data_IF_552236153714
#
_entry.id   IF_552236153714
#
_cell.length_a   1.000
_cell.length_b   1.000
_cell.length_c   1.000
_cell.angle_alpha   90.00
_cell.angle_beta   90.00
_cell.angle_gamma   90.00
#
_symmetry.space_group_name_H-M   'P 1'
#
loop_
_entity.id
_entity.type
_entity.pdbx_description
1 polymer ?
#
# COMPACT_ATOMS: atom_id res chain seq x y z
N UNK A 1 22.13 -15.12 -1.27
CA UNK A 1 23.17 -14.54 -0.69
C UNK A 1 22.83 -13.31 -1.28
N UNK A 2 22.27 -12.34 -0.98
CA UNK A 2 21.67 -11.04 -0.61
C UNK A 2 22.88 -10.15 -1.67
N UNK A 3 22.08 -9.84 -3.36
CA UNK A 3 23.35 -8.81 -3.90
C UNK A 3 23.56 -7.50 -3.19
N UNK A 4 22.85 -7.10 -2.63
CA UNK A 4 22.90 -5.54 -1.56
C UNK A 4 24.34 -5.48 -0.77
N UNK A 5 24.91 -4.97 -1.25
CA UNK A 5 26.47 -4.47 -0.22
C UNK A 5 25.80 -2.96 0.63
N UNK A 6 26.39 -3.01 1.84
CA UNK A 6 26.43 -1.40 2.17
C UNK A 6 24.61 -1.50 3.08
N UNK A 7 24.01 -0.03 3.13
CA UNK A 7 22.67 0.17 4.10
C UNK A 7 21.74 -0.43 3.14
N UNK A 8 21.65 -0.87 1.65
CA UNK A 8 20.65 -1.84 1.29
C UNK A 8 20.35 -2.99 1.71
N UNK A 9 21.54 -3.92 2.34
CA UNK A 9 21.43 -5.43 2.76
C UNK A 9 20.44 -5.45 4.32
N UNK A 10 20.21 -3.89 4.19
CA UNK A 10 19.25 -3.93 5.67
C UNK A 10 17.78 -3.91 5.54
N UNK A 11 17.53 -4.33 3.78
CA UNK A 11 16.30 -3.72 3.33
C UNK A 11 15.67 -4.92 2.66
N UNK A 12 14.45 -4.88 2.70
CA UNK A 12 13.74 -6.26 1.52
C UNK A 12 12.57 -5.15 0.91
N UNK A 13 11.95 -5.72 -0.28
CA UNK A 13 10.65 -5.47 -0.65
C UNK A 13 9.79 -5.10 0.47
N UNK A 14 9.17 -3.98 0.21
CA UNK A 14 7.78 -4.30 1.05
C UNK A 14 6.61 -4.58 0.07
N UNK A 15 6.59 -5.93 0.56
CA UNK A 15 5.29 -6.80 -0.94
C UNK A 15 3.80 -6.46 0.36
N UNK A 16 2.69 -5.75 -0.72
CA UNK A 16 1.54 -5.45 0.15
C UNK A 16 1.05 -6.57 -0.42
N UNK A 17 -0.38 -7.09 0.55
CA UNK A 17 -1.49 -7.78 0.49
C UNK A 17 -2.83 -6.86 0.03
N UNK A 18 -3.25 -7.07 -0.75
CA UNK A 18 -4.17 -6.06 -1.58
C UNK A 18 -5.47 -7.31 -1.71
N UNK A 19 -6.63 -6.44 -1.14
CA UNK A 19 -8.01 -6.85 -1.16
C UNK A 19 -8.29 -6.63 -2.78
N UNK A 20 -8.72 -8.28 -2.85
CA UNK A 20 -9.38 -8.76 -4.35
C UNK A 20 -11.09 -8.94 -4.03
N UNK A 21 -11.27 -9.52 -5.35
CA UNK A 21 -12.70 -9.96 -5.17
C UNK A 21 -13.74 -10.41 -4.13
N UNK A 22 -14.75 -9.60 -3.59
CA UNK A 22 -15.39 -10.14 -2.28
C UNK A 22 -16.36 -10.66 -3.32
N UNK A 23 -16.69 -11.73 -3.11
CA UNK A 23 -17.91 -12.84 -4.05
C UNK A 23 -18.93 -12.69 -2.98
N UNK A 24 -20.21 -12.86 -4.22
CA UNK A 24 -21.41 -12.89 -3.41
C UNK A 24 -22.21 -14.60 -2.64
N UNK A 25 -22.61 -14.26 -1.69
CA UNK A 25 -23.62 -15.53 -0.79
C UNK A 25 -24.18 -16.11 -1.71
N UNK A 26 -24.63 -17.58 -1.34
CA UNK A 26 -25.01 -18.51 -2.46
C UNK A 26 -26.07 -18.26 -3.09
N UNK A 27 -26.94 -16.97 -2.73
CA UNK A 27 -28.23 -16.67 -3.08
C UNK A 27 -28.39 -15.25 -3.72
N UNK A 28 -27.45 -14.87 -3.90
CA UNK A 28 -26.78 -13.05 -4.71
C UNK A 28 -26.19 -13.39 -5.88
N UNK A 29 -26.08 -11.88 -6.28
CA UNK A 29 -26.02 -11.35 -8.37
C UNK A 29 -24.38 -12.26 -7.48
N UNK A 30 -24.15 -13.45 -8.86
CA UNK A 30 -22.98 -14.09 -9.42
C UNK A 30 -21.69 -13.24 -9.74
N UNK A 31 -21.87 -11.52 -9.97
CA UNK A 31 -20.84 -10.91 -10.21
C UNK A 31 -20.36 -9.77 -9.12
N UNK A 32 -19.60 -10.46 -8.06
CA UNK A 32 -19.20 -9.66 -7.21
C UNK A 32 -19.54 -8.27 -6.53
N UNK A 33 -19.32 -8.35 -4.93
CA UNK A 33 -19.60 -7.31 -4.21
C UNK A 33 -18.31 -6.23 -4.37
N UNK A 34 -17.93 -6.20 -4.36
CA UNK A 34 -16.56 -5.60 -4.17
C UNK A 34 -15.14 -6.36 -5.05
N UNK A 35 -14.41 -5.47 -5.90
CA UNK A 35 -13.04 -5.68 -6.40
C UNK A 35 -12.35 -5.13 -6.10
N UNK A 36 -11.12 -5.63 -7.04
CA UNK A 36 -9.53 -5.11 -6.77
C UNK A 36 -9.81 -3.16 -6.59
N UNK A 37 -10.25 -2.56 -7.60
CA UNK A 37 -10.56 -1.30 -8.03
C UNK A 37 -11.00 -0.72 -6.88
N UNK A 38 -12.27 -1.23 -5.77
CA UNK A 38 -12.65 -0.53 -4.71
C UNK A 38 -11.41 -0.64 -3.92
N UNK A 39 -10.51 -1.02 -4.00
CA UNK A 39 -9.38 -0.55 -2.64
C UNK A 39 -8.21 0.01 -3.50
N UNK A 40 -8.48 0.66 -4.74
CA UNK A 40 -7.45 1.20 -5.39
C UNK A 40 -7.91 2.69 -4.85
N UNK A 41 -7.04 3.60 -3.99
CA UNK A 41 -7.49 4.60 -3.51
C UNK A 41 -7.45 5.67 -4.81
N UNK A 42 -8.20 6.23 -4.76
CA UNK A 42 -7.93 7.78 -6.02
C UNK A 42 -8.00 8.78 -5.72
N UNK A 43 -7.34 10.03 -5.62
CA UNK A 43 -7.45 11.50 -4.74
C UNK A 43 -8.49 12.26 -5.76
N UNK A 44 -9.31 12.51 -4.89
CA UNK A 44 -10.49 13.71 -5.60
C UNK A 44 -10.00 15.05 -5.91
N UNK A 45 -9.56 14.78 -7.49
CA UNK A 45 -9.04 15.66 -7.56
C UNK A 45 -9.25 16.04 -9.35
N UNK A 46 -9.18 17.50 -9.33
CA UNK A 46 -9.57 18.16 -10.93
C UNK A 46 -9.24 17.11 -11.96
N UNK A 47 -7.85 17.31 -12.30
CA UNK A 47 -6.81 16.42 -13.00
C UNK A 47 -6.46 15.17 -12.70
N UNK A 48 -7.05 13.98 -13.35
CA UNK A 48 -6.68 12.69 -13.33
C UNK A 48 -5.31 12.07 -13.58
N UNK A 49 -4.81 12.89 -14.78
CA UNK A 49 -3.83 12.84 -15.88
C UNK A 49 -2.23 12.89 -15.07
N UNK A 50 -2.28 13.13 -13.91
CA UNK A 50 -0.49 13.65 -13.45
C UNK A 50 -0.63 12.55 -11.97
N UNK A 51 0.44 12.15 -11.43
CA UNK A 51 1.06 11.53 -10.40
C UNK A 51 0.70 12.31 -9.52
N UNK A 52 -0.11 12.33 -8.46
CA UNK A 52 -0.47 12.98 -7.40
C UNK A 52 0.63 13.19 -6.17
N UNK A 53 1.69 14.14 -6.20
CA UNK A 53 2.21 14.26 -4.95
C UNK A 53 1.63 15.29 -4.17
N UNK A 54 1.58 14.92 -3.19
CA UNK A 54 1.00 15.60 -1.83
C UNK A 54 1.99 16.15 -0.79
N UNK A 55 1.96 17.64 -0.51
CA UNK A 55 3.05 18.40 0.03
C UNK A 55 2.89 18.43 1.79
N UNK A 56 1.99 17.78 1.93
CA UNK A 56 1.14 18.02 3.35
C UNK A 56 0.63 19.16 3.98
N UNK A 57 0.52 20.37 3.19
CA UNK A 57 -0.04 21.38 3.31
C UNK A 57 -1.70 21.37 3.91
N UNK A 58 -2.29 20.02 2.80
CA UNK A 58 -4.02 19.99 2.86
C UNK A 58 -4.07 18.76 3.20
N UNK A 59 -5.58 18.44 3.73
CA UNK A 59 -6.10 17.22 4.08
C UNK A 59 -6.23 16.73 2.05
N UNK A 60 -5.70 15.35 2.17
CA UNK A 60 -5.98 14.83 0.91
C UNK A 60 -7.20 14.03 0.81
N UNK A 61 -8.34 14.29 -0.43
CA UNK A 61 -9.27 13.45 0.06
C UNK A 61 -9.19 12.17 -1.49
N UNK A 62 -9.47 10.91 -1.04
CA UNK A 62 -9.60 9.77 -1.51
C UNK A 62 -11.06 8.93 -2.08
N UNK A 63 -11.11 8.31 -2.90
CA UNK A 63 -12.96 7.74 -3.31
C UNK A 63 -12.06 6.39 -3.91
N UNK A 64 -13.01 5.38 -4.13
CA UNK A 64 -12.67 4.50 -4.98
C UNK A 64 -13.60 4.76 -6.30
N UNK A 65 -13.07 4.34 -7.12
CA UNK A 65 -13.53 4.29 -8.58
C UNK A 65 -15.31 4.38 -8.59
N UNK A 66 -16.29 2.94 -7.52
CA UNK A 66 -17.53 3.34 -7.20
C UNK A 66 -18.23 3.92 -8.11
N UNK A 67 -19.45 3.57 -8.56
CA UNK A 67 -20.59 4.10 -8.82
C UNK A 67 -21.89 4.56 -7.85
N UNK A 68 -22.70 5.10 -8.01
CA UNK A 68 -23.93 5.40 -7.26
C UNK A 68 -24.55 4.26 -6.78
N UNK A 69 -25.11 3.50 -7.85
CA UNK A 69 -25.94 2.51 -7.50
C UNK A 69 -24.75 1.03 -6.47
N UNK A 70 -23.97 1.09 -6.69
CA UNK A 70 -22.90 0.29 -5.87
C UNK A 70 -22.74 0.11 -4.46
N UNK A 71 -22.49 1.94 -4.16
CA UNK A 71 -22.80 2.31 -2.44
C UNK A 71 -24.16 1.85 -1.81
N UNK A 72 -24.84 2.25 -2.85
CA UNK A 72 -26.80 2.01 -1.94
C UNK A 72 -26.75 0.41 -1.24
N UNK A 73 -26.49 -0.65 -2.42
CA UNK A 73 -26.44 -2.33 -2.34
C UNK A 73 -25.47 -2.10 -1.66
N UNK A 74 -23.92 -2.04 -1.15
CA UNK A 74 -23.26 -2.43 -0.10
C UNK A 74 -23.97 -2.05 1.21
N UNK A 75 -24.24 -0.50 1.62
CA UNK A 75 -24.94 -0.57 2.59
C UNK A 75 -26.33 -1.07 3.09
N UNK A 76 -26.52 -1.61 1.76
CA UNK A 76 -28.03 -2.32 2.78
C UNK A 76 -27.26 -3.80 3.30
N UNK A 77 -26.43 -4.57 2.50
CA UNK A 77 -25.57 -5.67 2.87
C UNK A 77 -24.71 -5.55 4.35
N UNK A 78 -24.17 -4.53 4.45
CA UNK A 78 -23.67 -4.07 5.53
C UNK A 78 -24.19 -3.93 6.80
N UNK A 79 -25.70 -3.43 6.30
CA UNK A 79 -26.49 -2.92 7.86
C UNK A 79 -26.21 -1.60 7.78
N UNK A 80 -25.34 -0.51 6.64
CA UNK A 80 -25.11 0.59 7.16
C UNK A 80 -23.12 0.51 7.99
N UNK A 81 -23.11 -0.46 7.90
CA UNK A 81 -21.56 -0.66 8.89
C UNK A 81 -20.86 -0.26 7.91
N UNK A 82 -19.37 0.49 8.14
CA UNK A 82 -18.35 0.84 7.81
C UNK A 82 -18.21 -0.61 6.60
N UNK A 83 -16.77 -0.35 5.34
CA UNK A 83 -16.25 -1.62 5.08
C UNK A 83 -14.84 -1.24 6.06
N UNK A 84 -14.59 -2.86 6.45
CA UNK A 84 -12.99 -2.93 6.33
C UNK A 84 -12.15 -2.16 5.60
N UNK A 85 -10.75 -1.39 5.78
CA UNK A 85 -10.02 -0.63 5.21
C UNK A 85 -8.70 -1.39 5.64
N UNK A 86 -8.05 -1.59 4.32
CA UNK A 86 -6.41 -2.24 4.75
C UNK A 86 -5.82 -1.11 5.70
N UNK A 87 -5.03 -1.27 6.66
CA UNK A 87 -4.03 -0.31 7.53
C UNK A 87 -3.01 0.20 6.47
N UNK A 88 -2.51 -0.45 5.28
CA UNK A 88 -1.19 -0.14 3.95
C UNK A 88 -2.29 -0.19 3.20
N UNK A 89 -2.06 0.87 2.03
CA UNK A 89 -2.02 0.40 0.67
C UNK A 89 -1.30 1.24 -0.01
N UNK A 90 -1.15 1.06 -1.37
CA UNK A 90 -0.81 1.78 -2.81
C UNK A 90 -1.94 2.86 -3.08
N UNK A 91 -1.88 4.39 -3.26
CA UNK A 91 -2.83 5.04 -3.99
C UNK A 91 -2.88 4.64 -5.54
N UNK A 92 -3.26 5.34 -6.47
CA UNK A 92 -3.30 5.68 -7.64
C UNK A 92 -2.11 6.82 -8.43
N UNK A 93 -1.18 6.14 -7.86
CA UNK A 93 -0.04 6.65 -8.51
C UNK A 93 1.43 6.09 -7.64
N UNK A 94 2.57 6.16 -8.26
CA UNK A 94 3.66 4.53 -7.90
C UNK A 94 4.32 4.95 -7.12
N UNK A 95 4.34 6.44 -5.90
CA UNK A 95 4.92 6.85 -5.33
C UNK A 95 3.89 7.40 -3.84
N UNK A 96 3.02 6.67 -3.39
CA UNK A 96 2.47 7.37 -2.64
C UNK A 96 1.94 5.95 -1.71
N UNK A 97 2.04 5.86 -0.43
CA UNK A 97 1.77 4.86 0.38
C UNK A 97 0.41 5.65 1.50
N UNK A 98 -0.58 5.09 1.52
CA UNK A 98 -1.92 5.72 2.42
C UNK A 98 -1.71 4.45 3.42
N UNK A 99 -1.41 4.83 5.00
CA UNK A 99 -1.08 4.37 6.40
C UNK A 99 -1.72 4.63 7.39
N UNK A 100 -2.38 3.66 8.38
CA UNK A 100 -2.96 4.17 8.86
C UNK A 100 -2.17 5.23 10.05
N UNK A 101 -3.03 6.34 10.80
CA UNK A 101 -2.02 6.96 11.67
C UNK A 101 -1.24 6.40 12.34
N UNK A 102 -1.67 5.00 13.43
CA UNK A 102 -0.85 4.64 14.56
C UNK A 102 0.27 3.75 14.11
N UNK A 103 0.15 3.43 12.37
CA UNK A 103 1.65 2.71 11.94
C UNK A 103 2.54 4.21 10.78
N UNK A 104 1.84 4.85 10.99
CA UNK A 104 2.48 6.10 10.43
C UNK A 104 3.31 7.32 11.54
N UNK A 105 2.93 6.84 12.16
CA UNK A 105 3.03 8.03 13.51
C UNK A 105 4.51 7.54 14.31
N UNK A 106 4.64 5.83 14.51
CA UNK A 106 5.74 5.47 14.74
C UNK A 106 7.04 5.21 13.96
N UNK A 107 7.06 5.85 12.54
CA UNK A 107 7.90 6.41 11.96
C UNK A 107 8.88 7.62 11.66
N UNK A 108 9.96 7.69 11.52
CA UNK A 108 10.51 9.10 11.31
C UNK A 108 11.29 9.42 10.07
N UNK A 109 11.52 10.52 9.58
CA UNK A 109 11.93 10.30 8.26
C UNK A 109 13.09 11.60 8.29
N UNK A 110 14.02 10.75 7.69
CA UNK A 110 14.93 12.47 7.58
C UNK A 110 14.59 13.19 6.18
N UNK A 111 14.56 14.34 6.09
CA UNK A 111 14.34 15.66 5.12
C UNK A 111 15.08 14.76 4.05
N UNK A 112 16.61 14.38 3.92
CA UNK A 112 17.41 14.00 2.89
C UNK A 112 16.40 12.36 1.92
N UNK A 113 15.20 12.02 2.65
CA UNK A 113 14.81 11.11 1.78
C UNK A 113 13.56 11.88 0.72
N UNK A 114 13.16 12.76 1.14
CA UNK A 114 12.16 13.80 0.22
C UNK A 114 10.70 13.23 0.55
N UNK A 115 10.78 12.43 2.08
CA UNK A 115 9.13 12.24 2.18
C UNK A 115 8.35 13.13 2.77
N UNK A 116 7.15 12.98 2.41
CA UNK A 116 5.85 14.16 3.12
C UNK A 116 4.89 13.16 3.45
N UNK A 117 4.17 13.97 4.94
CA UNK A 117 2.80 13.08 5.42
C UNK A 117 1.76 14.18 5.00
N UNK A 118 0.87 13.67 4.62
CA UNK A 118 -0.28 14.38 4.33
C UNK A 118 -1.27 13.73 4.99
N UNK A 119 -2.44 14.38 6.03
CA UNK A 119 -3.43 14.23 6.54
C UNK A 119 -4.40 13.63 5.40
N UNK A 120 -4.92 12.21 5.74
CA UNK A 120 -5.97 12.30 4.78
C UNK A 120 -7.83 11.78 4.95
N UNK A 121 -8.53 12.16 4.38
CA UNK A 121 -10.33 11.44 4.21
C UNK A 121 -10.44 10.51 3.03
N UNK A 122 -10.39 9.38 3.68
CA UNK A 122 -11.00 8.05 2.96
C UNK A 122 -12.37 7.57 2.96
N UNK A 123 -13.08 7.55 1.63
CA UNK A 123 -13.96 7.58 1.15
C UNK A 123 -14.09 5.57 0.97
N UNK A 124 -14.95 4.80 1.89
CA UNK A 124 -14.46 3.58 0.91
C UNK A 124 -16.05 2.77 -0.08
N UNK A 125 -15.98 2.23 -0.37
CA UNK A 125 -17.14 1.93 -1.35
C UNK A 125 -18.11 1.92 -0.96
N UNK A 126 -18.55 1.58 0.19
CA UNK A 126 -20.01 1.96 0.63
C UNK A 126 -20.27 3.48 0.59
N UNK A 127 -19.25 4.44 0.47
CA UNK A 127 -19.03 5.71 0.80
C UNK A 127 -19.24 6.42 2.34
N UNK A 128 -18.86 5.75 3.26
CA UNK A 128 -18.51 5.67 4.46
C UNK A 128 -16.83 6.34 4.85
N UNK A 129 -16.82 7.63 5.13
CA UNK A 129 -15.32 8.41 5.76
C UNK A 129 -14.50 7.69 6.53
N UNK A 130 -13.64 7.93 6.45
CA UNK A 130 -12.41 6.88 7.34
C UNK A 130 -11.35 7.99 7.06
N UNK A 131 -10.97 8.58 8.63
CA UNK A 131 -9.92 9.62 8.34
C UNK A 131 -8.58 8.88 9.23
N UNK A 132 -8.61 8.43 9.49
CA UNK A 132 -7.80 7.67 10.44
C UNK A 132 -5.99 7.14 9.28
N UNK A 133 -5.80 8.20 8.40
CA UNK A 133 -4.86 7.54 7.77
C UNK A 133 -4.03 8.53 7.40
N UNK A 134 -2.91 8.54 6.98
CA UNK A 134 -1.86 9.65 6.74
C UNK A 134 -1.55 8.82 5.34
N UNK A 135 -1.45 9.89 4.00
CA UNK A 135 -0.72 9.73 2.76
C UNK A 135 1.32 9.95 3.01
N UNK A 136 1.93 9.22 2.77
CA UNK A 136 3.27 9.43 2.72
C UNK A 136 3.89 9.09 1.26
N UNK A 137 3.51 10.39 0.63
CA UNK A 137 4.62 10.66 -0.69
C UNK A 137 5.87 10.80 -0.68
N UNK A 138 6.14 10.18 -1.89
CA UNK A 138 7.92 10.21 -1.95
C UNK A 138 8.19 10.83 -3.28
N UNK A 139 8.62 12.25 -2.81
CA UNK A 139 9.02 13.32 -3.83
C UNK A 139 10.86 12.83 -4.21
N UNK A 140 11.26 11.89 -4.13
CA UNK A 140 12.78 11.52 -4.22
C UNK A 140 12.44 10.47 -4.26
N UNK A 141 13.16 9.34 -5.82
CA UNK A 141 12.62 8.48 -6.07
C UNK A 141 15.00 8.07 -6.26
N UNK A 142 15.06 7.27 -5.63
CA UNK A 142 16.67 7.31 -5.45
C UNK A 142 16.93 6.29 -6.57
N UNK A 143 17.87 6.43 -7.66
CA UNK A 143 18.50 5.13 -7.94
C UNK A 143 19.88 4.72 -7.09
N UNK A 144 19.75 2.77 -7.05
CA UNK A 144 20.14 2.36 -5.82
C UNK A 144 21.99 3.25 -5.49
N UNK A 145 22.41 3.28 -6.61
CA UNK A 145 23.59 3.82 -6.66
C UNK A 145 24.02 4.82 -5.85
N UNK A 146 22.76 5.43 -6.10
CA UNK A 146 23.32 6.81 -5.12
C UNK A 146 22.93 7.02 -3.59
N UNK A 147 21.99 5.41 -3.22
CA UNK A 147 21.42 5.41 -1.86
C UNK A 147 22.47 5.11 -1.14
N UNK A 148 23.73 4.54 -1.23
CA UNK A 148 24.61 4.74 -0.04
C UNK A 148 25.71 6.34 0.51
N UNK A 149 25.68 6.44 -0.89
CA UNK A 149 26.28 7.93 -0.79
C UNK A 149 25.85 8.94 0.22
N UNK A 150 24.21 8.85 0.18
CA UNK A 150 23.40 9.98 0.33
C UNK A 150 23.10 9.29 1.68
N UNK A 151 23.22 8.25 2.65
CA UNK A 151 22.61 8.05 3.04
C UNK A 151 23.54 7.27 4.23
N UNK A 152 24.94 7.21 3.68
CA UNK A 152 25.66 6.74 4.84
C UNK A 152 25.76 7.54 5.97
N UNK A 153 25.40 8.64 6.62
CA UNK A 153 25.49 9.25 7.79
C UNK A 153 24.01 9.59 8.20
N UNK A 154 22.87 9.06 8.06
CA UNK A 154 21.70 8.76 8.08
C UNK A 154 21.28 7.38 8.87
N UNK A 155 20.93 8.02 10.20
CA UNK A 155 20.54 6.97 10.90
C UNK A 155 19.42 5.67 10.27
N UNK A 156 19.29 4.56 10.91
CA UNK A 156 18.40 3.64 10.08
C UNK A 156 17.07 3.92 10.64
N UNK A 157 16.83 4.38 11.61
CA UNK A 157 15.33 4.70 12.46
C UNK A 157 14.62 5.79 11.10
N UNK A 158 15.89 6.71 10.99
CA UNK A 158 15.20 8.14 10.52
C UNK A 158 15.09 7.59 8.83
N UNK A 159 15.22 6.15 8.11
CA UNK A 159 15.38 6.06 6.99
C UNK A 159 14.22 4.31 6.88
N UNK A 160 13.38 4.29 7.60
CA UNK A 160 12.66 2.52 7.77
C UNK A 160 12.19 2.34 6.81
N UNK A 161 11.61 3.30 5.77
CA UNK A 161 10.81 3.07 3.96
C UNK A 161 11.23 3.81 3.07
N UNK A 162 11.63 3.75 2.25
CA UNK A 162 12.41 4.30 0.88
C UNK A 162 11.64 3.64 -0.88
N UNK A 163 11.69 4.45 -0.95
CA UNK A 163 11.12 4.50 -2.80
C UNK A 163 12.61 4.46 -3.65
N UNK A 164 12.67 3.46 -4.33
CA UNK A 164 14.01 3.12 -5.47
C UNK A 164 13.29 2.75 -6.52
N UNK A 165 14.13 3.72 -7.64
CA UNK A 165 14.06 3.35 -8.78
C UNK A 165 14.73 1.95 -9.59
N UNK A 166 13.81 0.97 -10.28
CA UNK A 166 13.99 -0.17 -10.58
C UNK A 166 14.32 -0.13 -11.99
N UNK A 167 14.05 0.85 -12.75
CA UNK A 167 14.29 1.12 -13.97
C UNK A 167 13.37 1.82 -14.68
N UNK A 168 13.40 2.57 -15.62
CA UNK A 168 12.59 3.55 -16.87
C UNK A 168 11.42 3.71 -16.28
N UNK A 169 10.25 3.20 -16.07
CA UNK A 169 9.50 3.35 -15.42
C UNK A 169 9.22 2.65 -14.67
N UNK A 170 9.62 1.49 -13.59
CA UNK A 170 9.25 0.89 -12.42
C UNK A 170 10.10 1.24 -11.00
N UNK A 171 9.41 1.23 -10.26
CA UNK A 171 9.79 1.94 -8.86
C UNK A 171 9.46 0.92 -8.12
N UNK A 172 9.71 0.63 -6.80
CA UNK A 172 9.07 -0.47 -5.86
C UNK A 172 9.94 0.59 -4.28
N UNK A 173 9.07 0.00 -3.26
CA UNK A 173 9.19 0.03 -1.41
C UNK A 173 10.19 -0.24 -1.27
N UNK A 174 11.05 0.23 -0.36
CA UNK A 174 12.06 -1.07 -0.10
C UNK A 174 11.58 -0.80 1.79
N UNK A 175 11.48 -1.59 3.00
CA UNK A 175 11.40 -1.62 4.25
C UNK A 175 12.38 -1.92 4.95
N UNK A 176 12.76 -1.59 5.68
CA UNK A 176 13.98 -1.91 6.78
C UNK A 176 13.40 -3.18 7.38
N UNK A 177 14.58 -4.10 7.59
CA UNK A 177 13.95 -5.12 8.53
C UNK A 177 13.45 -5.34 9.84
N UNK A 178 13.98 -4.15 10.31
CA UNK A 178 13.68 -3.95 11.66
C UNK A 178 12.22 -3.68 11.58
N UNK A 179 11.97 -2.97 10.61
CA UNK A 179 10.44 -2.34 10.39
C UNK A 179 8.90 -3.19 10.38
N UNK A 180 9.94 -4.21 9.18
CA UNK A 180 8.78 -5.20 9.19
C UNK A 180 8.86 -6.38 9.70
N UNK A 181 9.52 -6.63 10.66
CA UNK A 181 9.37 -7.11 12.23
C UNK A 181 8.44 -6.79 13.19
N UNK A 182 8.21 -5.64 13.25
CA UNK A 182 7.40 -4.84 14.34
C UNK A 182 6.25 -4.73 13.82
N UNK A 183 5.89 -4.48 12.65
CA UNK A 183 4.72 -4.96 11.61
C UNK A 183 4.03 -6.17 12.05
N UNK A 184 4.99 -7.46 11.73
CA UNK A 184 4.56 -8.61 12.24
C UNK A 184 4.32 -8.78 13.24
N UNK A 185 5.12 -8.31 14.36
CA UNK A 185 4.31 -8.16 16.03
C UNK A 185 3.46 -7.96 15.72
N UNK A 186 3.15 -6.53 15.34
CA UNK A 186 1.90 -5.90 15.71
C UNK A 186 0.59 -6.63 15.08
N UNK A 187 0.80 -7.65 14.39
CA UNK A 187 -0.04 -8.85 13.54
C UNK A 187 -0.60 -7.50 12.06
N UNK A 188 0.08 -6.55 11.67
CA UNK A 188 -0.57 -6.05 10.13
C UNK A 188 -0.58 -6.89 9.30
N UNK A 189 -1.72 -7.00 8.63
CA UNK A 189 -2.40 -8.29 8.00
C UNK A 189 -2.34 -8.41 6.37
N UNK A 190 -1.85 -6.78 5.94
CA UNK A 190 -2.14 -6.29 4.57
C UNK A 190 -0.77 -6.26 3.97
N UNK A 191 0.92 -6.90 5.13
CA UNK A 191 2.01 -6.85 4.36
C UNK A 191 2.42 -8.45 4.38
N UNK A 192 2.71 -8.81 3.17
CA UNK A 192 3.76 -10.05 2.92
C UNK A 192 4.72 -10.19 3.48
N UNK A 193 5.18 -11.32 4.64
CA UNK A 193 6.27 -10.86 5.23
C UNK A 193 7.25 -12.36 4.63
N UNK A 194 6.54 -13.32 3.87
CA UNK A 194 7.29 -14.31 3.23
C UNK A 194 7.65 -14.00 1.71
N UNK A 195 8.93 -13.61 1.64
CA UNK A 195 9.19 -12.54 0.78
C UNK A 195 9.95 -13.99 -0.22
N UNK A 196 9.59 -14.01 -1.29
CA UNK A 196 10.91 -15.25 -2.16
C UNK A 196 11.90 -15.12 -2.43
N UNK A 197 12.84 -15.91 -2.37
CA UNK A 197 13.97 -15.75 -2.25
C UNK A 197 14.68 -15.19 -3.71
N UNK A 198 13.77 -15.22 -4.89
CA UNK A 198 14.09 -14.40 -5.90
C UNK A 198 13.99 -12.83 -5.95
N UNK A 199 12.49 -12.35 -5.29
CA UNK A 199 12.63 -11.25 -4.93
C UNK A 199 13.44 -10.71 -4.12
N UNK A 200 14.28 -11.15 -2.77
CA UNK A 200 14.82 -10.57 -2.12
C UNK A 200 16.07 -9.89 -2.60
N UNK A 201 16.22 -10.30 -4.06
CA UNK A 201 17.61 -9.97 -4.68
C UNK A 201 17.30 -8.40 -5.58
N UNK A 202 17.60 -7.44 -5.05
CA UNK A 202 17.35 -5.91 -5.84
C UNK A 202 17.60 -6.13 -7.20
N UNK A 203 18.78 -6.52 -7.83
CA UNK A 203 19.63 -7.15 -8.95
C UNK A 203 18.43 -7.41 -9.91
N UNK A 204 17.87 -8.69 -9.01
CA UNK A 204 16.88 -9.53 -9.86
C UNK A 204 15.58 -8.79 -9.96
N UNK A 205 15.04 -8.07 -8.89
CA UNK A 205 13.90 -7.01 -9.31
C UNK A 205 14.03 -5.62 -10.28
N UNK A 206 15.19 -5.55 -10.93
CA UNK A 206 15.61 -4.58 -12.04
C UNK A 206 15.86 -5.29 -12.94
N UNK A 207 16.07 -6.61 -12.90
CA UNK A 207 16.31 -6.95 -14.35
C UNK A 207 14.68 -7.83 -14.86
N UNK A 208 13.96 -7.88 -13.73
CA UNK A 208 12.31 -7.95 -14.24
C UNK A 208 11.57 -7.03 -15.27
N UNK A 209 11.21 -7.92 -15.92
CA UNK A 209 10.19 -6.64 -16.67
C UNK A 209 9.31 -6.10 -16.35
N UNK A 210 8.43 -6.56 -15.24
CA UNK A 210 7.39 -6.07 -14.47
C UNK A 210 8.18 -6.44 -12.91
N UNK A 211 7.50 -5.73 -11.63
CA UNK A 211 7.42 -6.36 -10.45
C UNK A 211 6.81 -5.37 -9.90
N UNK A 212 5.34 -5.81 -8.73
CA UNK A 212 4.29 -5.51 -8.48
C UNK A 212 4.29 -5.39 -7.31
N UNK A 213 5.20 -5.71 -6.81
CA UNK A 213 5.34 -5.47 -4.89
C UNK A 213 4.00 -6.14 -4.33
N UNK A 214 3.17 -6.96 -4.33
CA UNK A 214 1.84 -7.13 -3.98
C UNK A 214 1.33 -8.45 -4.71
N UNK A 215 0.54 -9.03 -3.44
CA UNK A 215 -0.15 -10.30 -3.78
C UNK A 215 -1.95 -9.64 -3.42
N UNK A 216 -2.40 -10.44 -4.05
CA UNK A 216 -4.46 -9.93 -3.99
C UNK A 216 -4.55 -11.39 -2.98
N UNK A 217 -5.72 -10.63 -1.99
CA UNK A 217 -6.25 -11.88 -1.15
C UNK A 217 -7.93 -11.83 -1.73
N UNK A 218 -8.04 -12.76 -1.68
CA UNK A 218 -9.95 -13.08 -2.40
C UNK A 218 -10.80 -13.43 -1.61
N UNK A 219 -11.66 -13.15 -1.20
CA UNK A 219 -13.09 -13.65 -0.15
C UNK A 219 -14.29 -14.10 -0.93
N UNK A 220 -14.75 -15.25 -0.59
CA UNK A 220 -15.75 -15.76 -0.35
C UNK A 220 -17.25 -14.90 -0.55
N UNK A 221 -17.17 -14.46 0.55
CA UNK A 221 -18.31 -13.77 0.78
C UNK A 221 -17.91 -12.52 1.69
N UNK A 222 -18.85 -11.47 2.16
CA UNK A 222 -18.73 -10.55 2.77
C UNK A 222 -18.27 -10.34 4.20
N UNK A 223 -18.63 -11.30 4.87
CA UNK A 223 -18.68 -11.45 6.66
C UNK A 223 -17.07 -12.37 6.52
N UNK A 224 -16.29 -12.57 5.65
CA UNK A 224 -15.54 -13.24 5.61
C UNK A 224 -14.22 -12.35 5.41
N UNK A 225 -15.18 -11.34 4.68
CA UNK A 225 -13.58 -10.29 4.58
C UNK A 225 -14.22 -9.46 5.66
N UNK A 226 -15.09 -8.52 6.55
CA UNK A 226 -15.53 -7.80 7.40
C UNK A 226 -14.22 -8.37 8.39
N UNK A 227 -14.54 -10.01 8.68
CA UNK A 227 -13.89 -10.37 9.81
C UNK A 227 -12.38 -11.19 9.09
N UNK A 228 -11.79 -11.00 8.25
CA UNK A 228 -10.86 -11.15 7.67
C UNK A 228 -10.53 -12.77 8.17
N UNK A 229 -11.43 -13.48 7.18
CA UNK A 229 -11.62 -15.22 7.66
C UNK A 229 -11.40 -15.78 5.96
N UNK A 230 -10.94 -17.13 6.36
CA UNK A 230 -11.23 -17.57 4.67
C UNK A 230 -10.83 -16.85 3.70
N UNK A 231 -9.61 -16.08 3.80
CA UNK A 231 -9.38 -15.10 2.53
C UNK A 231 -7.90 -16.21 1.99
N UNK A 232 -8.43 -16.52 0.37
CA UNK A 232 -7.83 -17.06 -0.35
C UNK A 232 -6.81 -16.56 -0.67
N UNK A 233 -5.22 -16.17 -0.86
CA UNK A 233 -4.09 -15.32 -1.12
C UNK A 233 -3.42 -15.80 -2.65
N UNK A 234 -3.98 -15.34 -3.81
CA UNK A 234 -3.06 -15.36 -5.18
C UNK A 234 -1.39 -16.03 -4.96
N UNK A 235 -1.15 -16.89 -5.62
CA UNK A 235 -0.05 -17.70 -5.71
C UNK A 235 0.89 -16.66 -6.88
N UNK A 236 0.41 -15.81 -7.72
CA UNK A 236 1.19 -14.94 -8.74
C UNK A 236 2.08 -14.32 -7.94
#
# INVERSE_FOLDING_TARGET
MIDMQGILSEYLPLQLIYFGDVYADEDGDPYAFLNEYDFIWQPISENRSRPHLFLGEEVVRFKPESGKDKVENLNRRTGGQPLRMPQISTCSGQYTLLVANELADELEFSDKLGITRSATEVYDAAGHLHTHFTALSFHKVFFHHRFETRFNDTPSDQRLLVCIELGQNSSTFLIHQSLLERWRQQGVEEVNYEIEAQHQSLRTLMTLDHYWGNRTRWFSNMDDFQQNRNGNLSDY
#
